data_IF_472729982666
#
_entry.id   IF_472729982666
#
_cell.length_a   1.000
_cell.length_b   1.000
_cell.length_c   1.000
_cell.angle_alpha   90.00
_cell.angle_beta   90.00
_cell.angle_gamma   90.00
#
_symmetry.space_group_name_H-M   'P 1'
#
loop_
_entity.id
_entity.type
_entity.pdbx_description
1 polymer ?
#
# COMPACT_ATOMS: atom_id res chain seq x y z
N UNK A 1 -30.05 5.89 -2.96
CA UNK A 1 -28.66 5.93 -2.34
C UNK A 1 -28.13 4.70 -3.36
N UNK A 2 -27.00 5.11 -3.52
CA UNK A 2 -26.11 4.13 -4.62
C UNK A 2 -25.87 3.14 -4.37
N UNK A 3 -26.00 1.89 -4.45
CA UNK A 3 -25.71 1.05 -3.69
C UNK A 3 -24.24 0.68 -4.04
N UNK A 4 -23.34 0.64 -3.33
CA UNK A 4 -21.65 0.71 -3.05
C UNK A 4 -21.41 -0.55 -2.63
N UNK A 5 -21.99 -1.49 -2.64
CA UNK A 5 -21.74 -2.82 -2.28
C UNK A 5 -20.48 -3.81 -3.32
N UNK A 6 -21.15 -3.18 -4.77
CA UNK A 6 -19.96 -3.82 -5.83
C UNK A 6 -18.68 -3.19 -5.88
N UNK A 7 -18.39 -1.95 -4.82
CA UNK A 7 -17.13 -0.92 -4.73
C UNK A 7 -15.65 -2.07 -4.34
N UNK A 8 -15.88 -3.06 -3.16
CA UNK A 8 -15.20 -3.75 -2.89
C UNK A 8 -14.64 -4.81 -2.97
N UNK A 9 -13.84 -4.85 -4.05
CA UNK A 9 -13.11 -5.85 -3.94
C UNK A 9 -12.37 -6.87 -3.16
N UNK A 10 -13.31 -8.12 -2.63
CA UNK A 10 -12.47 -8.62 -1.18
C UNK A 10 -12.05 -10.03 -1.81
N UNK A 11 -12.32 -10.44 -3.79
CA UNK A 11 -11.23 -11.16 -4.05
C UNK A 11 -10.55 -10.89 -4.93
N UNK A 12 -9.20 -11.37 -5.10
CA UNK A 12 -8.65 -11.40 -6.54
C UNK A 12 -8.61 -12.03 -7.49
N UNK A 13 -8.51 -11.64 -8.83
CA UNK A 13 -8.77 -12.61 -10.22
C UNK A 13 -7.55 -13.63 -10.03
N UNK A 14 -6.77 -13.52 -8.89
CA UNK A 14 -4.90 -14.55 -9.22
C UNK A 14 -4.07 -13.77 -9.82
N UNK A 15 -3.34 -14.53 -10.35
CA UNK A 15 -1.92 -13.75 -10.92
C UNK A 15 -1.62 -13.99 -12.29
N UNK A 16 -0.76 -13.47 -13.06
CA UNK A 16 -0.16 -14.03 -14.61
C UNK A 16 0.53 -15.50 -14.55
N UNK A 17 0.88 -15.52 -13.09
CA UNK A 17 2.22 -16.74 -12.94
C UNK A 17 1.31 -17.52 -12.04
N UNK A 18 1.05 -18.21 -11.68
CA UNK A 18 0.58 -19.30 -10.89
C UNK A 18 1.42 -19.94 -9.87
N UNK A 19 0.93 -19.44 -8.55
CA UNK A 19 1.65 -19.63 -7.28
C UNK A 19 1.12 -20.25 -6.08
N UNK A 20 1.41 -21.23 -5.21
CA UNK A 20 0.83 -21.74 -4.22
C UNK A 20 0.07 -20.88 -3.46
N UNK A 21 -0.76 -20.97 -3.05
CA UNK A 21 -1.66 -20.50 -1.87
C UNK A 21 -0.53 -20.33 -0.65
N UNK A 22 -1.00 -19.04 0.05
CA UNK A 22 -0.46 -19.33 1.31
C UNK A 22 -1.82 -19.06 2.13
N UNK A 23 -1.43 -19.87 3.42
CA UNK A 23 -2.17 -20.22 4.38
C UNK A 23 -2.50 -19.43 5.51
N UNK A 24 -1.71 -18.30 5.61
CA UNK A 24 -2.10 -17.47 6.58
C UNK A 24 -2.17 -16.48 6.03
N UNK A 25 -1.87 -15.75 4.56
CA UNK A 25 -1.92 -14.13 4.03
C UNK A 25 -2.77 -14.50 2.84
N UNK A 26 -3.79 -13.18 2.92
CA UNK A 26 -4.46 -12.70 1.75
C UNK A 26 -3.24 -12.54 0.14
N UNK A 27 -4.11 -12.72 -0.79
CA UNK A 27 -3.45 -12.19 -1.89
C UNK A 27 -3.37 -11.09 -1.96
N UNK A 28 -3.33 -10.27 -1.31
CA UNK A 28 -3.63 -8.64 -1.01
C UNK A 28 -2.35 -8.40 -0.14
N UNK A 29 -2.45 -9.09 0.96
CA UNK A 29 -1.06 -9.03 2.03
C UNK A 29 0.06 -9.92 1.72
N UNK A 30 0.11 -10.61 0.67
CA UNK A 30 1.30 -10.87 0.19
C UNK A 30 1.70 -10.07 -1.22
N UNK A 31 0.70 -9.37 -1.63
CA UNK A 31 1.33 -8.67 -2.61
C UNK A 31 2.02 -6.91 -1.71
N UNK A 32 1.58 -6.49 -0.54
CA UNK A 32 1.62 -5.62 0.11
C UNK A 32 3.00 -5.86 0.18
N UNK A 33 3.66 -7.14 1.06
CA UNK A 33 4.91 -7.81 1.67
C UNK A 33 6.07 -7.89 0.78
N UNK A 34 5.53 -7.83 -0.95
CA UNK A 34 6.36 -7.84 -2.01
C UNK A 34 6.85 -6.65 -2.39
N UNK A 35 6.01 -5.49 -1.92
CA UNK A 35 6.15 -4.34 -2.22
C UNK A 35 7.05 -3.96 -1.19
N UNK A 36 6.75 -4.08 0.17
CA UNK A 36 7.93 -3.71 1.34
C UNK A 36 9.40 -4.06 1.18
N UNK A 37 8.79 -4.97 1.02
CA UNK A 37 10.62 -5.68 0.87
C UNK A 37 11.08 -5.62 -0.54
N UNK A 38 10.90 -4.94 -1.53
CA UNK A 38 11.41 -4.37 -2.96
C UNK A 38 12.52 -3.47 -2.72
N UNK A 39 13.56 -3.91 -3.49
CA UNK A 39 14.44 -2.98 -3.67
C UNK A 39 14.18 -1.34 -4.37
N UNK A 40 12.83 -1.30 -4.50
CA UNK A 40 12.34 -0.10 -5.19
C UNK A 40 11.89 0.65 -4.22
N UNK A 41 11.23 0.07 -3.37
CA UNK A 41 10.21 0.68 -2.11
C UNK A 41 11.65 1.38 -1.08
N UNK A 42 13.24 0.21 -0.67
CA UNK A 42 13.97 0.39 -0.17
C UNK A 42 14.96 1.82 -0.77
N UNK A 43 15.09 2.18 -2.16
CA UNK A 43 15.02 3.37 -2.59
C UNK A 43 14.30 4.65 -2.39
N UNK A 44 13.20 4.51 -1.70
CA UNK A 44 12.24 5.41 -1.35
C UNK A 44 12.56 6.79 -0.39
N UNK A 45 13.48 5.61 0.43
CA UNK A 45 14.16 6.05 1.37
C UNK A 45 15.42 7.23 1.52
N UNK A 46 15.77 7.39 0.04
CA UNK A 46 16.98 7.76 -0.15
C UNK A 46 16.26 9.24 -1.34
N UNK A 47 15.00 8.64 -1.26
CA UNK A 47 14.72 9.94 -2.09
C UNK A 47 13.28 11.06 -1.86
N UNK A 48 14.12 12.55 -1.43
CA UNK A 48 13.62 13.75 -1.80
C UNK A 48 11.94 13.83 -1.73
N UNK A 49 10.73 13.71 -0.81
CA UNK A 49 9.83 14.85 -1.42
C UNK A 49 9.91 16.23 -1.74
N UNK A 50 9.72 16.98 -2.47
CA UNK A 50 9.73 18.16 -2.69
C UNK A 50 10.47 18.99 -2.27
N UNK A 51 11.71 19.05 -1.33
CA UNK A 51 12.38 20.24 -0.71
C UNK A 51 13.94 19.09 -1.14
N UNK A 52 15.30 19.99 -1.65
CA UNK A 52 16.32 19.15 -1.25
C UNK A 52 17.31 19.27 0.19
N UNK A 53 17.52 18.51 0.47
CA UNK A 53 17.70 18.22 2.31
C UNK A 53 18.49 19.79 2.13
N UNK A 54 18.25 20.68 2.41
CA UNK A 54 18.93 21.93 2.83
C UNK A 54 18.54 22.61 4.01
N UNK A 55 19.59 22.19 5.03
CA UNK A 55 19.73 22.41 7.11
C UNK A 55 18.23 21.91 7.64
N UNK A 56 17.78 21.23 8.03
CA UNK A 56 16.50 20.63 9.03
C UNK A 56 16.47 19.53 9.37
N UNK A 57 16.22 18.92 10.54
CA UNK A 57 16.59 17.54 11.71
C UNK A 57 14.71 16.72 10.72
N UNK A 58 14.16 17.22 9.73
CA UNK A 58 12.80 16.55 9.55
C UNK A 58 11.97 16.68 8.37
N UNK A 59 13.02 16.52 7.32
CA UNK A 59 12.60 16.55 6.06
C UNK A 59 11.92 15.05 5.77
N UNK A 60 10.41 14.74 5.07
CA UNK A 60 9.61 13.80 4.42
C UNK A 60 10.82 13.51 3.42
N UNK A 61 10.92 11.90 3.49
CA UNK A 61 11.16 11.44 2.03
C UNK A 61 10.16 10.73 1.57
N UNK A 62 10.16 10.20 0.60
CA UNK A 62 9.50 9.51 -0.61
C UNK A 62 8.85 8.45 0.27
N UNK A 63 9.48 7.73 0.89
CA UNK A 63 9.26 6.52 1.69
C UNK A 63 8.14 7.06 3.28
N UNK A 64 8.83 7.69 3.78
CA UNK A 64 7.85 8.41 4.69
C UNK A 64 6.54 8.93 4.57
N UNK A 65 6.24 9.62 3.38
CA UNK A 65 4.99 9.64 2.85
C UNK A 65 4.36 8.76 2.09
N UNK A 66 4.84 7.70 1.43
CA UNK A 66 4.39 6.60 1.11
C UNK A 66 3.75 5.61 2.45
N UNK A 67 4.40 5.81 3.29
CA UNK A 67 3.53 5.00 4.41
C UNK A 67 2.53 5.92 4.81
N UNK A 68 2.64 7.40 5.10
CA UNK A 68 1.66 8.32 5.64
C UNK A 68 0.36 8.26 4.57
N UNK A 69 0.24 7.97 3.68
CA UNK A 69 -0.28 8.06 2.52
C UNK A 69 -1.27 6.34 2.63
N UNK A 70 -0.72 5.09 2.87
CA UNK A 70 -1.12 3.84 2.93
C UNK A 70 -1.90 4.20 4.39
N UNK A 71 -1.65 5.15 5.63
CA UNK A 71 -2.36 4.83 6.52
C UNK A 71 -3.84 5.68 6.35
N UNK A 72 -3.92 6.77 5.64
CA UNK A 72 -4.72 7.60 5.10
C UNK A 72 -5.58 6.76 4.63
N UNK A 73 -5.38 5.87 3.05
CA UNK A 73 -5.97 4.92 2.73
C UNK A 73 -6.88 4.16 3.25
N UNK A 74 -5.87 3.30 4.21
CA UNK A 74 -6.59 2.54 5.57
C UNK A 74 -7.64 2.80 5.85
N UNK A 75 -7.76 3.81 6.51
CA UNK A 75 -8.68 4.77 7.37
C UNK A 75 -9.82 4.98 6.40
N UNK A 76 -9.60 5.65 5.44
CA UNK A 76 -10.61 5.71 4.27
C UNK A 76 -11.70 4.52 4.17
N UNK A 77 -10.79 3.59 3.41
CA UNK A 77 -11.41 1.70 2.95
C UNK A 77 -12.22 1.58 4.24
N UNK A 78 -11.64 1.43 5.62
CA UNK A 78 -12.07 0.94 6.50
C UNK A 78 -13.83 1.26 6.94
N UNK A 79 -13.33 3.11 6.52
CA UNK A 79 -14.98 3.54 6.83
C UNK A 79 -15.79 3.42 6.47
N UNK A 80 -15.17 3.28 4.65
CA UNK A 80 -16.26 2.80 3.68
C UNK A 80 -16.10 1.39 3.21
N UNK A 81 -16.23 0.49 4.57
CA UNK A 81 -16.12 -1.18 4.34
C UNK A 81 -16.08 -1.85 2.74
N UNK A 82 -14.70 -1.33 2.54
CA UNK A 82 -13.58 -1.58 1.32
C UNK A 82 -12.51 -2.85 1.67
N UNK A 83 -11.07 -3.34 1.24
CA UNK A 83 -10.83 -3.69 1.33
C UNK A 83 -9.60 -2.60 1.59
N UNK A 84 -9.09 -2.61 2.80
CA UNK A 84 -7.73 -2.37 3.82
C UNK A 84 -6.83 -2.72 3.08
N UNK A 85 -6.35 -3.97 3.08
CA UNK A 85 -5.15 -4.88 2.50
C UNK A 85 -4.74 -4.19 1.49
N UNK A 86 -6.24 -4.40 0.17
CA UNK A 86 -5.38 -3.79 -1.27
C UNK A 86 -5.35 -2.35 -1.30
N UNK A 87 -6.31 -1.55 -0.28
CA UNK A 87 -5.86 0.00 -0.46
C UNK A 87 -4.67 0.53 0.24
N UNK A 88 -3.56 -0.42 0.88
CA UNK A 88 -2.34 -0.29 1.21
C UNK A 88 -1.23 -0.17 1.00
N UNK A 89 -1.53 -1.09 -0.44
CA UNK A 89 -0.60 -2.13 -1.38
C UNK A 89 0.04 -1.02 -2.50
N UNK A 90 1.07 0.04 -2.19
CA UNK A 90 1.81 1.23 -2.52
C UNK A 90 2.99 0.88 -2.88
#
# INVERSE_FOLDING_TARGET
>A
MKNFSKLGLFKSKGRIFKEPISQYRTPFQRDRDRIIHSASFRRLKHKTQVFVNTEGDHYRTRITHSIEVAQVARSIARYLNLNDDLSETL
#
